data_IF_274566750758
#
_entry.id   IF_274566750758
#
_cell.length_a   1.000
_cell.length_b   1.000
_cell.length_c   1.000
_cell.angle_alpha   90.00
_cell.angle_beta   90.00
_cell.angle_gamma   90.00
#
_symmetry.space_group_name_H-M   'P 1'
#
loop_
_entity.id
_entity.type
_entity.pdbx_description
1 polymer ?
#
# COMPACT_ATOMS: atom_id res chain seq x y z
N UNK A 1 -20.20 19.05 -10.39
CA UNK A 1 -19.13 19.11 -9.74
C UNK A 1 -19.07 18.61 -8.50
N UNK A 2 -17.81 18.06 -8.40
CA UNK A 2 -17.56 17.93 -6.53
C UNK A 2 -18.47 18.12 -5.54
N UNK A 3 -19.32 17.97 -4.70
CA UNK A 3 -19.94 18.76 -3.50
C UNK A 3 -18.72 19.27 -2.43
N UNK A 4 -18.62 20.42 -2.45
CA UNK A 4 -17.58 20.97 -2.28
C UNK A 4 -17.94 21.96 -1.05
N UNK A 5 -19.17 22.28 -1.05
CA UNK A 5 -20.12 23.71 -0.37
C UNK A 5 -19.69 23.04 1.01
N UNK A 6 -19.89 23.98 1.90
CA UNK A 6 -19.54 23.93 3.21
C UNK A 6 -18.37 23.42 4.24
N UNK A 7 -17.57 23.18 3.48
CA UNK A 7 -16.31 22.08 3.77
C UNK A 7 -15.03 23.46 3.42
N UNK A 8 -13.63 22.88 3.99
CA UNK A 8 -12.90 23.92 4.58
C UNK A 8 -11.67 22.94 3.66
N UNK A 9 -11.23 23.16 2.93
CA UNK A 9 -9.71 22.52 1.82
C UNK A 9 -8.65 23.52 1.35
N UNK A 10 -7.64 22.35 1.54
CA UNK A 10 -6.10 22.87 1.30
C UNK A 10 -6.27 22.72 -0.34
N UNK A 11 -5.48 23.45 -0.76
CA UNK A 11 -5.41 24.00 -2.09
C UNK A 11 -3.53 23.93 -2.44
N UNK A 12 -3.54 22.66 -2.94
CA UNK A 12 -1.89 23.03 -3.30
C UNK A 12 -1.42 23.72 -4.79
N UNK A 13 -0.62 24.91 -4.43
CA UNK A 13 -1.00 25.94 -5.45
C UNK A 13 0.74 26.32 -5.86
N UNK A 14 1.00 25.76 -7.42
CA UNK A 14 2.17 25.73 -7.63
C UNK A 14 2.50 27.08 -8.45
N UNK A 15 1.40 28.38 -8.83
CA UNK A 15 1.75 29.04 -9.76
C UNK A 15 1.49 29.29 -10.97
N UNK A 16 1.51 27.30 -11.14
CA UNK A 16 0.97 27.13 -12.39
C UNK A 16 -0.71 27.35 -13.42
N UNK A 17 -0.99 27.33 -14.61
CA UNK A 17 -1.61 27.69 -14.97
C UNK A 17 -3.57 26.52 -14.43
N UNK A 18 -3.44 25.56 -13.96
CA UNK A 18 -3.90 24.51 -13.71
C UNK A 18 -4.34 24.94 -11.87
N UNK A 19 -3.13 25.21 -11.45
CA UNK A 19 -3.49 25.73 -9.71
C UNK A 19 -4.07 26.57 -9.59
N UNK A 20 -3.90 27.63 -10.35
CA UNK A 20 -4.10 29.45 -10.15
C UNK A 20 -5.86 28.88 -10.77
N UNK A 21 -6.25 28.16 -11.99
CA UNK A 21 -7.38 27.80 -12.52
C UNK A 21 -8.25 27.34 -11.33
N UNK A 22 -7.74 26.41 -10.39
CA UNK A 22 -8.44 25.58 -9.42
C UNK A 22 -8.91 26.62 -8.23
N UNK A 23 -7.57 27.30 -7.77
CA UNK A 23 -7.92 28.46 -7.16
C UNK A 23 -9.01 29.78 -7.42
N UNK A 24 -9.01 30.30 -8.20
CA UNK A 24 -10.35 30.71 -8.87
C UNK A 24 -11.59 30.85 -8.98
N UNK A 25 -11.41 29.46 -9.55
CA UNK A 25 -12.66 28.66 -9.60
C UNK A 25 -13.50 28.00 -8.34
N UNK A 26 -12.43 28.27 -7.40
CA UNK A 26 -12.93 27.97 -6.00
C UNK A 26 -13.11 29.29 -5.14
N UNK A 27 -12.81 30.45 -5.29
CA UNK A 27 -13.23 31.89 -4.99
C UNK A 27 -14.24 32.14 -5.75
N UNK A 28 -14.76 32.09 -6.95
CA UNK A 28 -15.63 32.47 -7.40
C UNK A 28 -16.96 31.35 -7.11
N UNK A 29 -17.01 30.17 -6.25
CA UNK A 29 -17.90 29.45 -5.96
C UNK A 29 -17.82 29.48 -4.54
N UNK A 30 -17.48 30.26 -3.88
CA UNK A 30 -17.43 30.87 -2.53
C UNK A 30 -17.36 29.40 -1.67
N UNK A 31 -15.90 28.56 -1.89
CA UNK A 31 -15.41 27.75 -1.54
C UNK A 31 -14.63 27.79 -0.40
N UNK A 32 -14.49 28.06 0.77
CA UNK A 32 -13.65 27.90 1.92
C UNK A 32 -12.24 27.54 1.94
N UNK A 33 -11.14 28.10 1.47
CA UNK A 33 -10.25 27.44 1.05
C UNK A 33 -8.52 27.99 1.57
N UNK A 34 -8.24 27.19 1.79
CA UNK A 34 -6.36 27.44 2.36
C UNK A 34 -5.13 27.02 1.59
N UNK A 35 -4.59 27.62 1.43
CA UNK A 35 -3.79 27.44 0.02
C UNK A 35 -1.79 27.03 0.31
N UNK A 36 -1.42 26.09 0.30
CA UNK A 36 -0.57 25.46 0.67
C UNK A 36 0.68 25.56 -1.23
N UNK A 37 1.76 26.77 -1.02
CA UNK A 37 3.06 26.64 -1.95
C UNK A 37 3.99 26.14 -1.28
N UNK A 38 4.93 24.91 -2.28
CA UNK A 38 6.45 24.23 -2.15
C UNK A 38 7.08 24.99 -2.74
N UNK A 39 8.09 25.65 -2.29
CA UNK A 39 9.03 26.01 -3.18
C UNK A 39 10.69 25.20 -2.91
N UNK A 40 11.03 24.36 -3.57
CA UNK A 40 12.15 23.32 -3.69
C UNK A 40 13.16 24.42 -3.65
N UNK A 41 13.74 25.21 -3.42
CA UNK A 41 14.79 25.92 -3.76
C UNK A 41 15.69 25.62 -5.16
N UNK A 42 15.05 24.83 -6.44
CA UNK A 42 15.68 24.64 -7.45
C UNK A 42 16.17 25.74 -8.50
N UNK A 43 14.95 26.58 -8.25
CA UNK A 43 15.11 27.53 -9.41
C UNK A 43 14.81 28.89 -9.29
N UNK A 44 15.65 29.99 -9.75
CA UNK A 44 15.45 31.19 -9.76
C UNK A 44 13.90 31.51 -9.63
N UNK A 45 13.32 31.24 -10.72
CA UNK A 45 12.16 31.41 -11.21
C UNK A 45 11.14 31.21 -9.38
N UNK A 46 11.20 29.91 -8.84
CA UNK A 46 10.25 29.78 -7.38
C UNK A 46 10.36 30.72 -6.77
N UNK A 47 11.16 31.49 -6.74
CA UNK A 47 11.05 32.84 -5.98
C UNK A 47 9.78 33.71 -6.33
N UNK A 48 9.75 33.90 -7.25
CA UNK A 48 9.01 34.57 -8.00
C UNK A 48 7.18 33.97 -8.03
N UNK A 49 7.09 33.29 -8.08
CA UNK A 49 6.26 32.17 -8.46
C UNK A 49 5.45 32.28 -6.63
N UNK A 50 6.22 32.26 -5.76
CA UNK A 50 6.56 31.74 -4.30
C UNK A 50 5.89 33.36 -3.95
N UNK A 51 6.01 34.56 -4.14
CA UNK A 51 5.59 35.81 -4.09
C UNK A 51 4.60 36.42 -4.78
N UNK A 52 4.18 35.87 -6.30
CA UNK A 52 2.88 35.79 -6.55
C UNK A 52 2.17 35.06 -6.17
N UNK A 53 1.98 34.11 -5.32
CA UNK A 53 0.95 33.05 -4.88
C UNK A 53 0.79 33.96 -3.54
N UNK A 54 1.67 34.13 -2.59
CA UNK A 54 1.47 35.19 -1.54
C UNK A 54 0.52 36.35 -1.64
N UNK A 55 1.06 36.98 -2.77
CA UNK A 55 0.44 38.65 -2.92
C UNK A 55 -0.86 38.10 -3.46
N UNK A 56 -1.52 37.20 -4.49
CA UNK A 56 -2.97 36.74 -5.34
C UNK A 56 -3.40 36.46 -3.92
N UNK A 57 -2.81 35.64 -2.96
CA UNK A 57 -4.33 35.11 -1.53
C UNK A 57 -4.36 36.27 -0.59
N UNK A 58 -3.29 37.20 -0.49
CA UNK A 58 -2.82 38.18 0.40
C UNK A 58 -4.44 39.49 0.20
N UNK A 59 -4.28 39.52 -1.26
CA UNK A 59 -5.54 40.52 -1.82
C UNK A 59 -6.64 40.24 -1.48
N UNK A 60 -6.95 38.42 -1.46
CA UNK A 60 -8.45 37.93 -1.48
C UNK A 60 -8.86 37.57 0.00
N UNK A 61 -7.59 37.07 0.97
CA UNK A 61 -7.90 37.57 2.54
C UNK A 61 -7.97 35.64 2.56
N UNK A 62 -7.43 35.17 1.69
CA UNK A 62 -7.14 34.08 2.08
C UNK A 62 -5.47 33.47 2.69
N UNK A 63 -6.04 32.66 3.76
CA UNK A 63 -4.76 31.83 4.42
C UNK A 63 -4.15 30.96 3.21
N UNK A 64 -2.54 31.59 3.47
CA UNK A 64 -1.34 30.81 2.53
C UNK A 64 -0.33 30.75 3.35
N UNK A 65 0.37 29.10 3.06
CA UNK A 65 0.97 28.58 3.71
C UNK A 65 2.33 28.52 2.83
N UNK A 66 3.75 28.27 3.39
CA UNK A 66 4.89 28.08 2.48
C UNK A 66 5.57 27.73 3.55
N UNK A 67 6.00 26.84 2.44
CA UNK A 67 7.02 25.63 2.61
C UNK A 67 8.73 26.17 1.46
N UNK A 68 9.63 26.65 1.93
CA UNK A 68 10.46 27.47 1.27
C UNK A 68 11.81 26.71 1.81
N UNK A 69 11.71 25.65 2.63
CA UNK A 69 12.87 24.83 3.43
C UNK A 69 13.92 24.12 2.25
N UNK A 70 15.59 24.35 2.70
CA UNK A 70 16.19 23.62 1.36
C UNK A 70 15.98 22.16 1.07
N UNK A 71 15.04 21.30 0.36
CA UNK A 71 15.38 20.08 -0.53
C UNK A 71 16.09 19.33 -0.21
N UNK A 72 16.12 18.48 0.48
CA UNK A 72 17.28 17.34 -0.06
C UNK A 72 16.96 15.86 0.09
N UNK A 73 17.35 15.35 -1.51
CA UNK A 73 16.58 13.85 -1.74
C UNK A 73 17.72 12.87 -2.32
N UNK A 74 17.65 12.13 -1.93
CA UNK A 74 18.22 10.69 -2.47
C UNK A 74 17.55 9.71 -2.95
N UNK A 75 17.59 9.80 -4.69
CA UNK A 75 17.33 8.85 -5.47
C UNK A 75 16.34 9.75 -6.87
N UNK A 76 15.00 9.54 -6.73
CA UNK A 76 13.85 9.74 -7.69
C UNK A 76 13.90 10.99 -7.08
N UNK A 77 13.92 12.39 -7.66
CA UNK A 77 13.82 13.59 -7.25
C UNK A 77 12.27 13.59 -7.45
N UNK A 78 11.25 13.35 -8.06
CA UNK A 78 9.99 13.35 -8.44
C UNK A 78 8.93 12.83 -6.92
N UNK A 79 9.44 11.37 -7.12
CA UNK A 79 8.86 10.77 -5.62
C UNK A 79 9.03 11.46 -4.41
N UNK A 80 10.13 11.89 -4.31
CA UNK A 80 10.52 12.70 -3.27
C UNK A 80 9.82 14.13 -2.98
N UNK A 81 9.91 14.98 -4.01
CA UNK A 81 9.21 16.19 -3.74
C UNK A 81 7.56 15.53 -3.46
N UNK A 82 7.57 15.08 -4.07
CA UNK A 82 5.59 14.18 -3.63
C UNK A 82 5.64 14.16 -2.32
N UNK A 83 6.55 12.92 -1.74
CA UNK A 83 6.44 12.54 -0.33
C UNK A 83 6.21 14.04 0.48
N UNK A 84 7.16 14.90 -0.06
CA UNK A 84 7.47 16.22 1.13
C UNK A 84 6.33 17.15 0.88
N UNK A 85 6.04 17.18 -0.48
CA UNK A 85 4.49 18.10 -0.64
C UNK A 85 3.85 17.52 0.08
N UNK A 86 3.42 16.30 -0.29
CA UNK A 86 2.07 15.56 1.06
C UNK A 86 2.27 15.29 2.36
N UNK A 87 3.49 15.23 2.54
CA UNK A 87 3.68 15.29 3.95
C UNK A 87 3.38 16.81 4.89
N UNK A 88 3.85 17.63 4.07
CA UNK A 88 3.39 19.11 4.31
C UNK A 88 1.47 19.23 4.07
N UNK A 89 1.27 19.53 3.18
CA UNK A 89 -0.35 19.16 3.26
C UNK A 89 -1.22 18.66 4.41
N UNK A 90 -0.25 16.95 4.35
CA UNK A 90 -0.99 16.49 5.60
C UNK A 90 -1.22 17.27 7.44
N UNK A 91 0.09 17.86 7.65
CA UNK A 91 0.61 19.01 8.56
C UNK A 91 -0.53 19.69 8.92
N UNK A 92 -0.85 20.58 7.38
CA UNK A 92 -1.53 21.99 7.83
C UNK A 92 -2.96 21.33 7.79
N UNK A 93 -3.60 20.13 6.84
CA UNK A 93 -5.07 19.43 7.03
C UNK A 93 -5.44 19.25 8.41
N UNK A 94 -4.53 18.81 9.49
CA UNK A 94 -4.60 17.93 10.54
C UNK A 94 -4.45 19.17 11.40
N UNK A 95 -3.47 20.08 11.36
CA UNK A 95 -3.69 21.37 11.81
C UNK A 95 -4.97 22.53 12.09
N UNK A 96 -5.07 22.45 11.07
CA UNK A 96 -6.88 23.36 10.57
C UNK A 96 -8.15 22.72 10.84
N UNK A 97 -7.44 21.70 10.75
CA UNK A 97 -8.99 20.67 10.98
C UNK A 97 -9.54 20.87 9.45
N UNK A 98 -8.77 20.81 8.61
CA UNK A 98 -9.40 20.76 7.24
C UNK A 98 -9.90 19.50 6.55
N UNK A 99 -11.24 19.42 5.61
CA UNK A 99 -12.10 18.39 5.39
C UNK A 99 -11.28 17.40 4.60
N UNK A 100 -10.10 18.23 3.65
CA UNK A 100 -9.46 17.58 2.92
C UNK A 100 -8.33 18.32 1.79
N UNK A 101 -7.52 17.77 0.71
CA UNK A 101 -6.85 18.27 -0.07
C UNK A 101 -7.55 18.43 -1.54
N UNK A 102 -7.25 19.23 -2.37
CA UNK A 102 -7.76 19.95 -3.41
C UNK A 102 -6.70 19.88 -4.69
N UNK A 103 -6.59 19.06 -5.46
CA UNK A 103 -5.26 18.79 -6.54
C UNK A 103 -5.98 19.61 -7.95
N UNK A 104 -5.11 20.40 -8.92
CA UNK A 104 -5.35 20.78 -10.03
C UNK A 104 -4.67 19.33 -11.62
N UNK A 105 -5.29 18.52 -10.97
CA UNK A 105 -5.39 17.58 -12.23
C UNK A 105 -6.54 17.87 -13.28
N UNK A 106 -6.41 17.81 -14.32
CA UNK A 106 -7.14 17.81 -15.21
C UNK A 106 -7.72 16.78 -16.11
N UNK A 107 -7.99 16.98 -17.62
CA UNK A 107 -8.36 15.58 -17.88
C UNK A 107 -7.63 15.43 -18.61
N UNK A 108 -6.37 16.31 -19.48
CA UNK A 108 -5.43 15.83 -20.34
C UNK A 108 -4.56 14.76 -19.38
N UNK A 109 -4.15 14.76 -18.32
CA UNK A 109 -3.79 14.56 -16.95
C UNK A 109 -4.03 12.92 -16.76
N UNK A 110 -5.21 13.06 -17.13
CA UNK A 110 -6.44 11.66 -17.14
C UNK A 110 -6.15 10.57 -18.38
N UNK A 111 -6.02 11.30 -19.12
CA UNK A 111 -5.88 10.91 -20.80
C UNK A 111 -4.20 10.03 -20.69
N UNK A 112 -3.40 11.11 -20.38
CA UNK A 112 -1.95 10.57 -20.16
C UNK A 112 -1.73 8.89 -19.50
N UNK A 113 -2.70 9.09 -18.00
CA UNK A 113 -2.49 8.26 -17.00
C UNK A 113 -3.40 7.31 -17.99
N UNK A 114 -4.91 6.80 -18.70
CA UNK A 114 -5.11 5.89 -19.53
C UNK A 114 -4.39 5.24 -20.15
N UNK A 115 -3.52 6.00 -21.00
CA UNK A 115 -2.91 5.88 -22.25
C UNK A 115 -1.63 4.58 -22.08
N UNK A 116 -1.04 5.34 -21.02
CA UNK A 116 0.18 4.37 -19.96
C UNK A 116 -0.34 3.42 -19.13
N UNK A 117 -1.56 2.91 -18.60
CA UNK A 117 -2.54 2.26 -17.85
C UNK A 117 -2.68 1.22 -19.52
N UNK A 118 -2.75 1.51 -20.66
CA UNK A 118 -3.08 0.75 -21.54
C UNK A 118 -2.18 -0.24 -22.07
N UNK A 119 -0.94 1.10 -22.41
CA UNK A 119 0.36 0.11 -22.72
C UNK A 119 1.14 -0.60 -21.97
N UNK A 120 1.10 -0.44 -21.01
CA UNK A 120 1.54 -1.50 -19.53
C UNK A 120 0.77 -2.49 -19.60
N UNK A 121 -0.53 -2.65 -19.85
CA UNK A 121 -1.55 -3.77 -19.97
C UNK A 121 -1.77 -4.07 -18.05
N UNK A 122 -1.63 -2.60 -17.69
CA UNK A 122 -1.96 -2.48 -16.02
C UNK A 122 -3.65 -3.16 -15.77
N UNK A 123 -4.12 -4.18 -14.50
CA UNK A 123 -5.51 -3.70 -14.20
C UNK A 123 -5.22 -2.70 -12.91
N UNK A 124 -6.09 -1.83 -13.58
CA UNK A 124 -5.65 -0.53 -12.04
C UNK A 124 -6.82 -0.26 -11.29
N UNK A 125 -7.17 0.43 -10.59
CA UNK A 125 -8.15 0.56 -9.79
C UNK A 125 -9.18 1.29 -10.15
N UNK A 126 -8.84 2.24 -10.82
CA UNK A 126 -9.28 3.18 -11.84
C UNK A 126 -8.46 3.35 -13.20
N UNK A 127 -9.62 3.64 -14.06
CA UNK A 127 -8.93 3.68 -15.42
C UNK A 127 -8.63 5.34 -15.59
N UNK A 128 -7.38 6.06 -16.11
CA UNK A 128 -7.34 7.78 -15.65
C UNK A 128 -6.60 7.39 -14.73
N UNK A 129 -7.22 9.07 -14.34
CA UNK A 129 -6.99 9.65 -12.82
C UNK A 129 -8.39 9.23 -11.44
N UNK A 130 -8.61 8.92 -10.89
CA UNK A 130 -9.91 8.82 -9.83
C UNK A 130 -9.86 10.17 -9.37
N UNK A 131 -11.59 10.37 -9.34
CA UNK A 131 -11.89 11.82 -8.83
C UNK A 131 -11.69 11.80 -7.63
N UNK A 132 -11.69 11.00 -6.57
CA UNK A 132 -11.45 11.46 -5.02
C UNK A 132 -10.75 10.30 -4.99
N UNK A 133 -9.62 10.09 -3.76
CA UNK A 133 -9.35 9.01 -3.10
C UNK A 133 -8.75 9.42 -1.54
N UNK A 134 -8.74 8.54 -0.93
CA UNK A 134 -8.21 8.47 0.24
C UNK A 134 -6.58 8.77 0.43
N UNK A 135 -5.52 9.40 1.21
CA UNK A 135 -4.25 9.47 0.95
C UNK A 135 -3.66 9.25 2.55
N UNK A 136 -3.69 8.37 3.07
CA UNK A 136 -3.02 8.78 4.66
C UNK A 136 -3.99 8.88 5.26
N UNK A 137 -5.00 8.80 5.26
CA UNK A 137 -6.57 8.95 6.02
C UNK A 137 -7.05 10.27 5.71
N UNK A 138 -6.76 10.98 4.59
CA UNK A 138 -7.09 12.72 4.21
C UNK A 138 -7.70 12.37 2.70
N UNK A 139 -8.57 13.26 2.94
CA UNK A 139 -9.98 12.66 1.50
C UNK A 139 -8.97 14.11 0.54
N UNK A 140 -8.55 13.46 -0.56
CA UNK A 140 -7.74 13.98 -1.93
C UNK A 140 -9.22 13.99 -2.93
N UNK A 141 -9.26 15.08 -3.46
CA UNK A 141 -10.24 15.71 -4.24
C UNK A 141 -9.82 16.38 -6.10
N UNK A 142 -10.07 16.14 -7.12
CA UNK A 142 -9.81 16.49 -8.51
C UNK A 142 -10.77 17.38 -8.72
N UNK A 143 -10.96 18.42 -8.80
CA UNK A 143 -12.47 19.10 -9.31
C UNK A 143 -12.33 19.06 -10.92
N UNK A 144 -11.19 19.30 -11.26
CA UNK A 144 -10.41 19.75 -13.10
C UNK A 144 -10.70 18.67 -14.08
N UNK A 145 -10.81 17.52 -13.29
CA UNK A 145 -10.80 15.98 -13.99
C UNK A 145 -11.83 16.22 -15.59
N UNK A 146 -12.71 17.19 -15.48
CA UNK A 146 -13.59 17.61 -16.56
C UNK A 146 -13.10 18.52 -17.60
N UNK A 147 -12.05 19.05 -17.35
CA UNK A 147 -11.67 20.36 -18.17
C UNK A 147 -10.41 19.63 -18.69
N UNK A 148 -10.04 19.99 -19.89
CA UNK A 148 -8.95 20.77 -20.70
C UNK A 148 -8.15 21.24 -20.12
N UNK A 149 -6.38 21.09 -20.44
CA UNK A 149 -5.35 22.04 -20.40
C UNK A 149 -6.22 23.66 -20.84
N UNK A 150 -6.56 23.36 -22.17
CA UNK A 150 -6.68 24.37 -22.99
C UNK A 150 -7.80 25.55 -22.26
N UNK A 151 -9.06 24.59 -21.76
CA UNK A 151 -10.04 25.45 -21.01
C UNK A 151 -9.45 26.52 -20.03
N UNK A 152 -8.93 25.88 -19.06
CA UNK A 152 -8.22 26.02 -17.85
C UNK A 152 -7.52 27.49 -18.24
N UNK A 153 -6.01 27.03 -19.13
CA UNK A 153 -5.68 28.56 -19.67
C UNK A 153 -6.56 29.97 -20.24
N UNK A 154 -7.38 29.86 -21.34
CA UNK A 154 -8.07 30.93 -21.41
C UNK A 154 -9.26 31.02 -20.67
N UNK A 155 -9.67 30.19 -19.56
CA UNK A 155 -10.25 30.59 -18.35
C UNK A 155 -10.16 31.73 -17.44
N UNK A 156 -8.56 31.40 -17.12
CA UNK A 156 -7.33 32.58 -16.65
C UNK A 156 -7.57 33.27 -18.10
N UNK A 157 -6.40 33.76 -18.67
CA UNK A 157 -6.79 34.77 -19.86
C UNK A 157 -8.01 35.67 -19.81
N UNK A 158 -9.26 34.79 -19.84
CA UNK A 158 -10.46 35.85 -19.78
C UNK A 158 -10.25 36.62 -18.69
N UNK A 159 -9.98 36.43 -17.51
CA UNK A 159 -10.03 36.91 -16.02
C UNK A 159 -8.70 37.71 -15.56
N UNK A 160 -7.97 37.87 -16.83
CA UNK A 160 -6.81 38.65 -17.12
C UNK A 160 -5.88 38.17 -15.36
N UNK A 161 -5.78 36.80 -15.06
CA UNK A 161 -4.84 35.80 -14.01
C UNK A 161 -3.84 35.52 -14.98
N UNK A 162 -2.60 36.16 -13.58
CA UNK A 162 -1.47 36.09 -14.81
C UNK A 162 -1.09 34.41 -13.79
N UNK A 163 -0.48 33.57 -14.69
CA UNK A 163 0.39 32.46 -14.01
C UNK A 163 1.79 32.18 -14.88
N UNK A 164 2.09 31.60 -14.02
CA UNK A 164 3.69 30.85 -14.50
C UNK A 164 4.03 29.81 -15.18
N UNK A 165 4.79 29.40 -16.35
CA UNK A 165 4.70 28.49 -17.35
C UNK A 165 6.32 27.83 -16.35
N UNK A 166 6.13 26.57 -16.10
CA UNK A 166 7.18 25.74 -15.69
C UNK A 166 7.80 25.03 -16.98
N UNK A 167 8.95 25.60 -17.68
CA UNK A 167 9.95 25.08 -18.85
C UNK A 167 10.62 24.03 -18.30
N UNK A 168 10.63 23.59 -17.32
CA UNK A 168 11.87 22.34 -16.56
C UNK A 168 11.27 20.74 -17.03
N UNK A 169 9.96 21.16 -17.17
CA UNK A 169 9.23 19.77 -17.23
C UNK A 169 9.19 19.01 -18.17
N UNK A 170 10.10 19.85 -19.27
CA UNK A 170 10.45 19.25 -20.37
C UNK A 170 11.77 17.44 -19.74
N UNK A 171 12.13 17.46 -18.73
CA UNK A 171 13.59 16.58 -18.61
C UNK A 171 12.69 15.10 -17.66
N UNK A 172 11.73 15.24 -16.73
CA UNK A 172 10.97 14.17 -16.04
C UNK A 172 10.13 13.57 -16.84
N UNK A 173 10.37 12.12 -16.69
CA UNK A 173 9.64 11.02 -17.19
C UNK A 173 9.26 11.17 -18.58
N UNK A 174 10.54 11.02 -19.35
CA UNK A 174 10.27 10.77 -20.97
C UNK A 174 9.14 9.81 -21.49
N UNK A 175 8.58 8.95 -20.81
CA UNK A 175 7.07 8.41 -21.03
C UNK A 175 6.11 8.93 -21.44
N UNK A 176 5.90 9.78 -20.02
CA UNK A 176 4.45 10.92 -19.89
C UNK A 176 4.96 11.98 -20.50
N UNK A 177 5.94 12.58 -20.92
CA UNK A 177 5.90 13.72 -21.97
C UNK A 177 5.95 13.38 -23.19
N UNK A 178 6.65 11.93 -23.95
CA UNK A 178 5.79 11.64 -25.03
C UNK A 178 4.50 11.64 -25.50
N UNK A 179 3.78 10.81 -24.67
CA UNK A 179 2.55 10.70 -24.62
C UNK A 179 1.71 11.95 -24.79
N UNK A 180 2.15 12.59 -23.69
CA UNK A 180 1.63 14.82 -24.19
C UNK A 180 1.82 14.95 -25.40
N UNK A 181 2.92 15.17 -25.51
CA UNK A 181 3.59 16.11 -26.56
C UNK A 181 2.73 15.32 -28.29
N UNK A 182 3.30 13.63 -28.15
CA UNK A 182 2.93 13.48 -29.80
C UNK A 182 1.34 12.85 -29.59
N UNK A 183 0.78 12.76 -28.65
CA UNK A 183 -0.88 12.20 -28.64
C UNK A 183 -2.01 13.30 -28.07
N UNK A 184 -1.28 13.69 -26.64
CA UNK A 184 -2.58 14.87 -25.92
C UNK A 184 -2.61 15.93 -26.97
N UNK A 185 -1.48 17.08 -26.61
CA UNK A 185 -1.60 18.12 -27.86
C UNK A 185 -1.58 17.32 -29.02
N UNK A 186 -1.61 16.89 -29.60
CA UNK A 186 -2.26 16.81 -31.27
C UNK A 186 -3.81 16.68 -31.20
N UNK A 187 -4.86 16.00 -30.50
CA UNK A 187 -5.81 16.00 -30.55
C UNK A 187 -6.92 17.16 -30.14
N UNK A 188 -7.69 16.55 -30.99
CA UNK A 188 -8.77 18.24 -30.85
C UNK A 188 -9.73 17.69 -29.06
N UNK A 189 -10.50 18.89 -28.80
CA UNK A 189 -10.94 18.97 -28.22
C UNK A 189 -11.99 17.93 -27.67
N UNK A 190 -12.82 17.76 -29.12
CA UNK A 190 -13.77 16.54 -28.95
C UNK A 190 -13.36 15.16 -29.07
N UNK A 191 -12.17 15.03 -29.61
CA UNK A 191 -11.34 13.44 -29.46
C UNK A 191 -11.06 13.32 -27.86
N UNK A 192 -10.11 14.28 -27.26
CA UNK A 192 -10.14 14.38 -25.62
C UNK A 192 -11.49 14.01 -24.78
N UNK A 193 -12.54 14.64 -25.11
CA UNK A 193 -13.55 14.68 -24.18
C UNK A 193 -14.49 13.15 -24.85
N UNK A 194 -14.58 12.79 -26.11
CA UNK A 194 -14.88 11.40 -25.89
C UNK A 194 -14.05 10.40 -25.80
N UNK A 195 -12.41 10.57 -25.39
CA UNK A 195 -11.69 9.72 -24.96
C UNK A 195 -12.32 9.52 -23.09
N UNK A 196 -12.70 10.65 -22.83
CA UNK A 196 -12.93 11.09 -21.35
C UNK A 196 -14.07 10.09 -20.76
N UNK A 197 -15.01 10.58 -22.13
CA UNK A 197 -15.86 9.53 -21.78
C UNK A 197 -15.82 8.17 -22.23
N UNK A 198 -15.56 7.69 -22.76
CA UNK A 198 -14.75 6.11 -22.62
C UNK A 198 -14.01 5.80 -21.82
N UNK A 199 -13.17 6.42 -20.87
CA UNK A 199 -12.95 6.31 -19.68
C UNK A 199 -13.86 6.14 -18.47
N UNK A 200 -14.99 6.88 -18.46
CA UNK A 200 -15.83 7.25 -17.47
C UNK A 200 -16.59 5.62 -17.61
N UNK A 201 -16.61 5.21 -19.12
CA UNK A 201 -17.64 3.75 -19.24
C UNK A 201 -17.21 2.67 -19.12
N UNK A 202 -15.56 3.15 -19.35
CA UNK A 202 -15.20 1.73 -18.83
C UNK A 202 -14.89 1.74 -16.93
N UNK A 203 -14.68 2.65 -16.31
CA UNK A 203 -14.67 2.72 -14.99
C UNK A 203 -15.99 2.30 -14.38
N UNK A 204 -17.16 2.77 -14.97
CA UNK A 204 -18.39 2.27 -14.41
C UNK A 204 -18.63 0.87 -14.44
N UNK A 205 -18.31 0.13 -15.71
CA UNK A 205 -18.19 -1.83 -16.29
C UNK A 205 -16.92 -1.81 -15.05
N UNK A 206 -15.88 -1.37 -14.74
CA UNK A 206 -14.99 -1.93 -13.59
C UNK A 206 -15.45 -1.90 -12.56
N UNK A 207 -16.31 -0.79 -12.02
CA UNK A 207 -17.02 -0.38 -10.64
C UNK A 207 -17.96 -1.78 -10.35
N UNK A 208 -18.87 -2.30 -11.44
CA UNK A 208 -20.21 -3.04 -11.43
C UNK A 208 -18.97 -4.45 -10.98
N UNK A 209 -17.65 -4.86 -12.16
CA UNK A 209 -16.96 -5.83 -12.21
C UNK A 209 -16.35 -6.18 -10.49
N UNK A 210 -15.72 -5.15 -9.99
CA UNK A 210 -15.21 -5.00 -8.46
C UNK A 210 -16.42 -5.23 -7.71
N UNK A 211 -17.68 -4.87 -7.69
CA UNK A 211 -18.86 -5.28 -6.74
C UNK A 211 -18.72 -7.18 -6.72
N UNK A 212 -18.67 -7.65 -7.97
CA UNK A 212 -18.99 -8.54 -8.20
C UNK A 212 -17.38 -9.31 -7.25
N UNK A 213 -16.49 -9.03 -7.77
CA UNK A 213 -15.43 -9.38 -6.74
C UNK A 213 -15.24 -9.17 -5.77
N UNK A 214 -15.90 -8.52 -4.64
CA UNK A 214 -15.80 -8.19 -3.52
C UNK A 214 -16.93 -9.48 -2.78
N UNK A 215 -17.84 -10.21 -3.78
CA UNK A 215 -18.32 -11.29 -3.32
C UNK A 215 -17.55 -12.26 -3.00
N UNK A 216 -16.27 -12.42 -3.80
CA UNK A 216 -15.07 -13.21 -2.81
C UNK A 216 -14.64 -13.37 -1.67
N UNK A 217 -14.76 -12.29 -1.11
CA UNK A 217 -14.01 -11.83 0.04
C UNK A 217 -15.28 -12.88 1.13
N UNK A 218 -14.42 -13.33 2.07
CA UNK A 218 -15.23 -13.07 3.50
C UNK A 218 -14.17 -12.40 4.53
N UNK A 219 -14.44 -11.24 5.34
CA UNK A 219 -13.87 -10.35 6.15
C UNK A 219 -12.46 -10.03 5.07
N UNK A 220 -11.60 -10.17 5.19
CA UNK A 220 -9.99 -9.59 4.86
C UNK A 220 -9.21 -10.92 4.07
N UNK A 221 -10.35 -11.93 3.57
CA UNK A 221 -9.53 -12.96 3.43
C UNK A 221 -10.74 -13.62 2.00
N UNK A 222 -9.70 -13.90 0.78
CA UNK A 222 -10.35 -14.31 -0.53
C UNK A 222 -11.19 -15.92 0.04
N UNK A 223 -12.14 -15.98 -0.39
CA UNK A 223 -13.00 -17.53 -0.24
C UNK A 223 -12.46 -18.38 -1.64
N UNK A 224 -11.52 -19.28 -1.66
CA UNK A 224 -10.79 -19.99 -2.75
C UNK A 224 -11.96 -20.55 -3.38
N UNK A 225 -13.50 -21.11 -2.81
CA UNK A 225 -14.74 -21.33 -3.98
C UNK A 225 -15.43 -20.57 -4.80
N UNK A 226 -15.37 -19.10 -3.96
CA UNK A 226 -16.31 -18.45 -4.52
C UNK A 226 -15.25 -17.79 -5.49
N UNK A 227 -13.68 -17.45 -5.10
CA UNK A 227 -12.61 -16.71 -6.70
C UNK A 227 -12.68 -17.58 -7.60
N UNK A 228 -12.98 -19.20 -7.15
CA UNK A 228 -13.05 -20.30 -8.08
C UNK A 228 -13.61 -20.34 -9.51
N UNK A 229 -15.36 -19.73 -8.82
CA UNK A 229 -16.35 -19.79 -9.53
C UNK A 229 -16.49 -18.82 -10.50
N UNK A 230 -15.22 -17.83 -10.17
CA UNK A 230 -15.89 -16.54 -10.81
C UNK A 230 -14.94 -16.43 -12.41
N UNK A 231 -15.17 -15.78 -13.47
CA UNK A 231 -14.40 -15.48 -14.79
C UNK A 231 -13.15 -14.89 -14.53
N UNK A 232 -12.39 -14.84 -15.40
CA UNK A 232 -10.75 -14.71 -15.37
C UNK A 232 -10.88 -13.05 -14.63
N UNK A 233 -11.45 -12.15 -15.61
CA UNK A 233 -11.52 -10.98 -14.96
C UNK A 233 -11.48 -10.44 -13.59
N UNK A 234 -12.94 -11.06 -13.26
CA UNK A 234 -13.29 -11.09 -11.87
C UNK A 234 -12.44 -11.27 -10.73
N UNK A 235 -11.42 -12.61 -11.13
CA UNK A 235 -10.62 -12.91 -10.70
C UNK A 235 -9.57 -12.48 -10.12
N UNK A 236 -9.00 -11.57 -11.49
CA UNK A 236 -8.04 -10.90 -11.47
C UNK A 236 -8.00 -9.27 -10.57
N UNK A 237 -9.29 -8.87 -10.64
CA UNK A 237 -9.85 -8.08 -9.88
C UNK A 237 -9.71 -7.98 -8.52
N UNK A 238 -10.13 -9.14 -8.24
CA UNK A 238 -10.21 -10.35 -6.69
C UNK A 238 -9.34 -10.04 -6.27
N UNK A 239 -7.53 -10.76 -6.80
CA UNK A 239 -6.56 -10.62 -6.33
C UNK A 239 -5.35 -9.10 -6.30
N UNK A 240 -5.76 -8.36 -7.38
CA UNK A 240 -5.24 -6.99 -6.99
C UNK A 240 -6.02 -6.50 -6.07
N UNK A 241 -7.18 -6.61 -5.77
CA UNK A 241 -8.25 -5.89 -4.36
C UNK A 241 -7.16 -6.48 -3.32
N UNK A 242 -6.95 -7.76 -3.02
CA UNK A 242 -6.04 -8.50 -2.04
C UNK A 242 -4.46 -8.21 -1.97
N UNK A 243 -3.90 -7.77 -3.36
CA UNK A 243 -2.78 -6.98 -3.02
C UNK A 243 -2.27 -6.10 -2.89
N UNK A 244 -3.57 -4.89 -3.01
CA UNK A 244 -3.75 -3.54 -3.17
C UNK A 244 -2.92 -2.97 -1.91
N UNK A 245 -2.40 -3.70 -0.66
CA UNK A 245 -1.71 -3.34 0.79
C UNK A 245 -0.66 -3.50 0.48
N UNK A 246 0.24 -4.18 -0.66
CA UNK A 246 1.75 -4.65 -0.59
C UNK A 246 2.30 -3.60 -2.43
N UNK A 247 0.67 -3.18 -2.89
CA UNK A 247 1.04 -2.01 -4.46
C UNK A 247 2.25 -1.21 -3.96
N UNK A 248 2.86 -1.13 -4.39
CA UNK A 248 3.39 1.04 -4.75
C UNK A 248 2.98 1.41 -6.18
N UNK A 249 3.05 0.45 -7.30
CA UNK A 249 2.58 0.75 -8.56
C UNK A 249 1.58 -0.38 -8.92
N UNK A 250 0.86 -0.16 -9.73
CA UNK A 250 0.38 -1.30 -10.63
C UNK A 250 0.94 -2.79 -10.87
N UNK A 251 0.08 -3.66 -10.80
CA UNK A 251 0.15 -5.20 -10.81
C UNK A 251 0.02 -5.20 -12.77
N UNK A 252 0.58 -5.76 -13.58
CA UNK A 252 0.87 -6.27 -14.60
C UNK A 252 -0.54 -7.21 -15.14
N UNK A 253 -1.32 -7.45 -15.65
CA UNK A 253 -1.91 -8.50 -15.87
C UNK A 253 -1.34 -10.02 -16.32
N UNK A 254 -0.59 -9.52 -16.74
CA UNK A 254 0.54 -11.15 -17.01
C UNK A 254 0.76 -11.73 -15.31
N UNK A 255 1.29 -10.76 -14.95
CA UNK A 255 1.67 -11.36 -13.23
C UNK A 255 0.64 -11.61 -12.95
N UNK A 256 -0.92 -10.85 -12.63
CA UNK A 256 -2.23 -11.49 -12.17
C UNK A 256 -2.76 -12.88 -12.57
N UNK A 257 -2.49 -13.20 -14.20
CA UNK A 257 -2.45 -13.97 -14.61
C UNK A 257 -1.89 -15.58 -14.44
N UNK A 258 -0.35 -15.23 -14.09
CA UNK A 258 0.32 -16.23 -13.71
C UNK A 258 0.13 -16.56 -11.78
N UNK A 259 -0.37 -15.88 -11.14
CA UNK A 259 -0.55 -16.04 -9.64
C UNK A 259 -2.23 -16.54 -9.74
N UNK A 260 -3.41 -16.05 -10.55
CA UNK A 260 -4.12 -16.57 -11.08
C UNK A 260 -4.01 -18.16 -10.96
N UNK A 261 -3.13 -18.39 -12.19
CA UNK A 261 -3.05 -19.89 -12.79
C UNK A 261 -2.17 -20.89 -11.42
N UNK A 262 -1.38 -20.26 -10.52
CA UNK A 262 -1.12 -21.12 -9.42
C UNK A 262 -1.87 -21.34 -8.18
N UNK A 263 -2.95 -20.53 -8.19
CA UNK A 263 -4.03 -20.73 -6.83
C UNK A 263 -5.00 -21.41 -7.38
N UNK A 264 -5.38 -21.41 -8.66
CA UNK A 264 -6.77 -22.55 -8.76
C UNK A 264 -6.17 -23.95 -8.98
N UNK A 265 -4.49 -23.68 -9.35
CA UNK A 265 -4.16 -25.31 -9.56
C UNK A 265 -3.75 -25.98 -7.92
N UNK A 266 -2.87 -25.20 -7.04
CA UNK A 266 -2.47 -25.66 -5.84
C UNK A 266 -3.80 -25.54 -5.11
N UNK A 267 -3.45 -26.92 -4.04
CA UNK A 267 -4.61 -26.85 -2.62
C UNK A 267 -3.86 -25.83 -1.81
N UNK A 268 -2.77 -25.99 -1.34
CA UNK A 268 -1.65 -25.00 -0.39
C UNK A 268 -0.94 -24.57 -1.05
N UNK A 269 -0.60 -22.94 -0.96
CA UNK A 269 0.76 -22.36 -1.90
C UNK A 269 0.86 -21.46 -0.52
N UNK A 270 1.98 -21.28 -0.70
CA UNK A 270 2.52 -19.99 -0.54
C UNK A 270 3.80 -19.38 -0.99
N UNK A 271 3.59 -17.71 -1.42
CA UNK A 271 4.07 -16.95 -2.21
C UNK A 271 4.45 -15.58 -1.62
N UNK A 272 6.04 -15.50 -2.32
CA UNK A 272 6.40 -14.47 -1.07
C UNK A 272 6.59 -13.17 -2.60
N UNK A 273 5.76 -12.03 -2.18
CA UNK A 273 6.12 -10.76 -2.89
C UNK A 273 6.46 -9.79 -2.00
N UNK A 274 7.65 -9.13 -1.93
CA UNK A 274 7.86 -7.64 -1.68
C UNK A 274 8.04 -7.84 -0.26
N UNK A 275 8.52 -9.46 0.78
CA UNK A 275 8.49 -9.92 2.45
C UNK A 275 7.21 -9.84 2.40
N UNK A 276 5.90 -10.13 1.71
CA UNK A 276 4.70 -10.40 2.04
C UNK A 276 4.19 -11.69 1.78
N UNK A 277 3.81 -12.43 2.25
CA UNK A 277 3.05 -13.80 1.89
C UNK A 277 1.58 -13.67 1.35
N UNK A 278 1.34 -14.38 0.05
CA UNK A 278 0.34 -14.72 -0.22
C UNK A 278 0.16 -16.06 -0.08
N UNK A 279 -0.80 -16.39 0.72
CA UNK A 279 -0.98 -17.76 1.70
C UNK A 279 -2.21 -18.42 0.94
N UNK A 280 -2.34 -19.83 0.62
CA UNK A 280 -3.48 -20.75 0.48
C UNK A 280 -3.77 -21.38 1.47
N UNK A 281 -4.30 -21.44 2.08
CA UNK A 281 -4.45 -22.35 2.91
C UNK A 281 -5.97 -22.40 3.69
N UNK A 282 -6.92 -23.67 3.98
CA UNK A 282 -7.95 -23.88 4.04
C UNK A 282 -9.18 -23.33 3.30
N UNK A 283 -8.97 -23.45 2.18
CA UNK A 283 -10.00 -23.09 1.11
C UNK A 283 -10.10 -21.39 0.97
N UNK A 284 -9.23 -20.57 2.09
CA UNK A 284 -8.81 -18.83 1.33
C UNK A 284 -7.34 -18.55 0.94
N UNK A 285 -7.45 -17.29 0.86
CA UNK A 285 -6.13 -17.38 0.02
C UNK A 285 -6.39 -15.50 0.64
N UNK A 286 -5.13 -15.81 1.55
CA UNK A 286 -4.84 -13.88 1.84
C UNK A 286 -3.53 -13.74 2.06
N UNK A 287 -3.44 -12.40 2.80
CA UNK A 287 -1.97 -11.47 2.59
C UNK A 287 -1.65 -12.13 4.20
N UNK A 288 -0.19 -12.28 4.27
CA UNK A 288 0.23 -12.31 5.67
C UNK A 288 1.79 -11.56 5.82
N UNK A 289 1.65 -10.31 6.83
CA UNK A 289 2.59 -9.68 6.75
C UNK A 289 3.92 -10.46 8.19
N UNK A 290 4.98 -10.07 8.25
CA UNK A 290 5.87 -10.43 9.06
C UNK A 290 6.10 -11.95 9.86
N UNK A 291 6.21 -12.68 8.95
CA UNK A 291 6.85 -14.19 8.98
C UNK A 291 8.53 -13.91 8.87
N UNK A 292 9.27 -12.51 10.09
CA UNK A 292 10.29 -12.72 10.39
C UNK A 292 10.77 -13.58 11.22
N UNK A 293 12.05 -14.55 11.26
CA UNK A 293 12.68 -15.07 12.39
C UNK A 293 12.54 -14.15 13.39
N UNK A 294 12.45 -15.24 14.69
CA UNK A 294 12.65 -14.33 16.10
C UNK A 294 13.25 -15.25 16.88
N UNK A 295 13.58 -14.69 18.27
CA UNK A 295 14.42 -14.90 19.13
C UNK A 295 14.26 -14.58 20.63
N UNK A 296 13.93 -15.27 21.54
CA UNK A 296 13.28 -14.79 22.71
C UNK A 296 14.45 -15.63 24.11
N UNK A 297 15.33 -15.15 24.62
CA UNK A 297 15.67 -15.65 25.61
C UNK A 297 15.46 -15.79 26.98
N UNK A 298 15.25 -16.50 27.88
CA UNK A 298 14.50 -16.74 29.17
C UNK A 298 15.67 -17.05 30.13
N UNK A 299 16.11 -16.75 31.45
CA UNK A 299 16.50 -17.21 32.18
C UNK A 299 16.14 -17.87 33.65
N UNK A 300 14.80 -17.84 33.61
CA UNK A 300 13.88 -18.74 34.69
C UNK A 300 12.67 -18.57 34.12
N UNK A 301 11.89 -20.00 34.68
CA UNK A 301 10.42 -20.43 34.33
C UNK A 301 9.38 -18.98 34.16
N UNK A 302 9.00 -17.90 33.16
CA UNK A 302 7.93 -16.91 33.78
C UNK A 302 6.91 -17.32 32.41
N UNK A 303 6.09 -16.80 32.96
CA UNK A 303 4.36 -16.53 31.76
C UNK A 303 4.82 -16.28 30.70
N UNK A 304 4.88 -16.23 29.37
CA UNK A 304 5.09 -15.18 28.34
C UNK A 304 4.33 -15.37 27.24
N UNK A 305 3.73 -14.08 26.72
CA UNK A 305 3.01 -14.27 25.64
C UNK A 305 3.38 -13.42 25.06
N UNK A 306 3.67 -13.93 23.38
CA UNK A 306 4.60 -13.16 22.30
C UNK A 306 3.26 -13.63 20.84
N UNK A 307 3.60 -12.89 19.59
CA UNK A 307 3.06 -13.09 18.60
C UNK A 307 2.77 -14.29 18.22
N UNK A 308 3.95 -15.24 18.10
CA UNK A 308 4.01 -16.94 17.61
C UNK A 308 3.57 -17.94 18.44
N UNK A 309 3.91 -17.71 19.78
CA UNK A 309 3.68 -18.74 21.05
C UNK A 309 3.52 -18.00 22.15
N UNK A 310 3.14 -18.71 23.32
CA UNK A 310 2.88 -18.20 24.56
C UNK A 310 3.77 -19.65 24.97
N UNK A 311 4.11 -19.25 26.50
CA UNK A 311 4.54 -19.79 27.65
C UNK A 311 3.92 -20.13 29.07
N UNK A 312 3.19 -20.96 29.37
CA UNK A 312 2.43 -21.69 30.69
C UNK A 312 3.03 -22.33 31.42
N UNK A 313 2.32 -22.10 32.79
CA UNK A 313 3.09 -23.22 33.98
C UNK A 313 1.76 -24.32 33.75
N UNK A 314 0.84 -24.10 33.16
CA UNK A 314 -0.58 -25.11 32.60
C UNK A 314 -0.35 -25.39 31.59
N UNK A 315 -0.73 -26.64 30.98
CA UNK A 315 -1.13 -27.19 29.75
C UNK A 315 -1.41 -29.01 29.20
N UNK A 316 -1.19 -29.38 28.27
CA UNK A 316 -1.59 -30.75 28.04
C UNK A 316 -0.14 -30.92 27.62
N UNK A 317 -0.50 -32.62 27.98
CA UNK A 317 1.21 -33.54 27.85
C UNK A 317 1.94 -33.26 26.40
N UNK A 318 1.02 -32.86 25.55
CA UNK A 318 1.70 -32.23 23.90
C UNK A 318 2.18 -31.21 23.44
N UNK A 319 2.13 -30.38 24.84
CA UNK A 319 2.43 -29.11 25.18
C UNK A 319 3.73 -28.91 26.25
N UNK A 320 3.59 -30.02 26.96
CA UNK A 320 4.86 -29.95 28.15
C UNK A 320 6.24 -30.13 27.78
N UNK A 321 7.11 -29.57 28.36
CA UNK A 321 8.89 -30.12 28.43
C UNK A 321 8.95 -29.90 29.89
N UNK A 322 9.85 -30.36 30.49
CA UNK A 322 10.31 -30.95 31.59
C UNK A 322 11.87 -29.77 31.98
N UNK A 323 11.91 -28.84 32.29
CA UNK A 323 13.53 -28.33 32.28
C UNK A 323 14.06 -28.05 33.95
N UNK A 324 15.14 -28.16 34.28
CA UNK A 324 16.81 -28.38 35.07
C UNK A 324 16.86 -26.49 35.15
N UNK A 325 17.65 -26.31 36.40
CA UNK A 325 18.37 -25.10 36.25
C UNK A 325 20.13 -24.80 35.23
N UNK A 326 19.83 -26.58 34.55
CA UNK A 326 21.06 -26.55 34.00
C UNK A 326 20.61 -26.64 32.56
N UNK A 327 19.33 -26.10 31.96
CA UNK A 327 19.10 -25.76 30.61
C UNK A 327 19.14 -24.48 30.31
N UNK A 328 19.07 -23.11 31.25
CA UNK A 328 19.13 -22.54 31.49
C UNK A 328 20.57 -21.43 31.04
N UNK A 329 20.50 -20.57 30.10
CA UNK A 329 19.06 -19.90 29.42
C UNK A 329 18.40 -20.85 28.45
N UNK A 330 17.29 -20.63 28.50
CA UNK A 330 16.15 -21.22 27.19
C UNK A 330 16.33 -19.97 26.48
N UNK A 331 16.08 -19.81 24.98
CA UNK A 331 16.07 -19.77 23.95
C UNK A 331 14.70 -20.44 23.00
N UNK A 332 14.08 -19.71 22.98
CA UNK A 332 12.30 -19.85 22.87
C UNK A 332 12.93 -19.18 20.45
N UNK A 333 12.83 -19.92 19.72
CA UNK A 333 12.96 -18.94 18.71
C UNK A 333 11.94 -19.80 17.56
N UNK A 334 12.08 -19.79 16.29
CA UNK A 334 11.73 -20.27 15.11
C UNK A 334 12.41 -21.22 14.53
N UNK A 335 11.83 -22.39 13.94
CA UNK A 335 13.05 -23.60 13.68
C UNK A 335 13.73 -23.14 12.71
N UNK A 336 15.07 -23.84 12.60
CA UNK A 336 15.94 -23.41 11.66
C UNK A 336 16.37 -24.96 10.76
N UNK A 337 17.13 -24.83 9.87
CA UNK A 337 17.35 -25.73 8.89
C UNK A 337 18.03 -27.06 9.38
N UNK A 338 18.90 -26.53 10.14
CA UNK A 338 20.09 -27.95 10.85
C UNK A 338 19.24 -28.55 12.03
N UNK A 339 17.83 -28.19 12.93
CA UNK A 339 17.44 -28.50 14.17
C UNK A 339 16.89 -30.50 13.88
N UNK A 340 17.79 -30.58 14.96
CA UNK A 340 17.18 -32.10 15.34
C UNK A 340 17.11 -32.18 16.69
N UNK A 341 16.34 -32.89 16.79
CA UNK A 341 15.34 -33.45 18.35
C UNK A 341 15.69 -35.33 18.38
N UNK A 342 16.28 -35.00 19.44
CA UNK A 342 16.47 -36.73 20.35
C UNK A 342 14.99 -37.27 20.67
N UNK A 343 14.37 -38.27 19.88
CA UNK A 343 13.45 -38.99 19.74
C UNK A 343 13.96 -40.58 20.55
N UNK A 344 12.38 -40.87 21.56
CA UNK A 344 13.23 -42.40 21.88
C UNK A 344 13.16 -43.66 20.76
N UNK A 345 13.09 -43.21 19.21
CA UNK A 345 13.31 -43.60 18.36
C UNK A 345 14.49 -43.22 17.70
N UNK A 346 15.38 -42.51 18.31
CA UNK A 346 16.69 -42.06 17.28
C UNK A 346 16.38 -40.61 16.92
N UNK A 347 17.37 -40.17 16.64
CA UNK A 347 17.53 -38.51 16.07
C UNK A 347 16.54 -38.17 14.81
N UNK A 348 15.68 -37.07 14.57
CA UNK A 348 14.86 -36.73 13.85
C UNK A 348 15.40 -35.27 13.13
N UNK A 349 15.42 -35.22 12.08
CA UNK A 349 15.39 -33.77 11.80
C UNK A 349 14.16 -32.54 11.99
N UNK A 350 13.91 -31.35 12.51
CA UNK A 350 12.73 -31.14 12.91
C UNK A 350 11.91 -30.39 11.71
N UNK A 351 12.71 -30.12 10.84
CA UNK A 351 12.22 -29.49 9.46
C UNK A 351 11.67 -30.88 8.90
N UNK A 352 12.56 -31.59 8.68
CA UNK A 352 11.45 -33.31 7.94
C UNK A 352 10.31 -33.45 8.74
N UNK A 353 10.32 -33.27 10.29
CA UNK A 353 8.90 -33.81 10.80
C UNK A 353 7.84 -33.04 10.60
N UNK A 354 8.36 -31.39 10.80
CA UNK A 354 6.92 -30.43 10.15
C UNK A 354 6.54 -30.69 8.75
N UNK A 355 7.48 -31.31 7.69
CA UNK A 355 7.10 -31.53 6.50
C UNK A 355 6.04 -32.74 6.29
N UNK A 356 6.34 -34.07 6.97
CA UNK A 356 5.45 -35.44 7.25
C UNK A 356 4.57 -34.82 8.39
N UNK A 357 4.31 -34.05 8.99
CA UNK A 357 2.88 -33.75 9.76
C UNK A 357 2.12 -32.63 8.96
N UNK A 358 2.28 -32.13 7.54
CA UNK A 358 1.90 -31.27 6.42
C UNK A 358 1.34 -29.89 7.10
N UNK A 359 2.70 -29.82 8.21
CA UNK A 359 2.75 -28.45 8.24
C UNK A 359 2.69 -27.42 7.20
N UNK A 360 2.02 -26.46 7.18
CA UNK A 360 2.00 -25.41 6.49
C UNK A 360 3.49 -24.70 6.10
N UNK A 361 3.48 -24.32 4.75
CA UNK A 361 5.10 -23.69 4.51
C UNK A 361 5.42 -22.39 5.46
N UNK A 362 4.27 -21.49 5.49
CA UNK A 362 4.45 -20.38 6.22
C UNK A 362 4.64 -20.80 7.46
N UNK A 363 3.45 -21.62 7.77
CA UNK A 363 3.57 -22.18 9.61
C UNK A 363 5.10 -22.85 10.03
N UNK A 364 5.94 -22.67 9.30
CA UNK A 364 7.05 -23.76 9.41
C UNK A 364 7.87 -22.65 9.79
N UNK A 365 7.97 -21.37 9.22
CA UNK A 365 8.75 -20.27 9.31
C UNK A 365 9.16 -19.98 10.66
N UNK A 366 8.27 -19.76 10.89
CA UNK A 366 7.73 -19.13 12.48
C UNK A 366 7.35 -20.30 13.24
N UNK A 367 7.53 -21.34 13.34
CA UNK A 367 7.27 -22.80 13.96
C UNK A 367 8.18 -22.53 15.32
N UNK A 368 7.23 -22.94 16.69
CA UNK A 368 8.58 -22.30 17.94
C UNK A 368 9.12 -23.76 18.13
N UNK A 369 10.23 -23.35 18.88
CA UNK A 369 10.88 -24.60 19.18
C UNK A 369 11.78 -24.03 20.46
N UNK A 370 11.72 -24.97 21.65
CA UNK A 370 12.91 -24.57 22.87
C UNK A 370 14.20 -25.17 22.94
N UNK A 371 14.57 -24.45 22.84
CA UNK A 371 16.59 -24.66 23.00
C UNK A 371 17.28 -24.24 24.13
N UNK A 372 18.54 -25.33 24.81
CA UNK A 372 18.46 -25.28 25.68
C UNK A 372 20.33 -24.40 25.51
N UNK A 373 20.67 -24.16 27.02
CA UNK A 373 22.00 -23.29 26.78
C UNK A 373 22.97 -24.18 25.98
N UNK A 374 22.86 -25.36 26.06
CA UNK A 374 23.95 -25.98 24.95
C UNK A 374 23.75 -26.00 23.40
N UNK A 375 22.24 -25.30 22.75
CA UNK A 375 22.01 -24.94 21.72
C UNK A 375 21.63 -26.36 21.34
N UNK A 376 20.85 -27.38 21.74
CA UNK A 376 19.96 -28.33 21.46
C UNK A 376 18.75 -28.18 21.96
N UNK A 377 18.04 -28.69 20.41
CA UNK A 377 16.49 -28.38 20.50
C UNK A 377 15.48 -29.86 21.43
N UNK A 378 14.62 -28.70 22.46
CA UNK A 378 14.85 -29.85 23.77
C UNK A 378 13.07 -30.00 23.83
N UNK A 379 12.42 -29.07 22.38
CA UNK A 379 10.89 -29.54 22.69
C UNK A 379 10.41 -28.38 20.88
N UNK A 380 9.84 -29.38 20.28
CA UNK A 380 8.92 -29.15 19.14
C UNK A 380 7.51 -28.77 19.44
N UNK A 381 6.78 -27.49 19.09
CA UNK A 381 5.24 -27.67 19.20
C UNK A 381 4.82 -29.01 18.16
N UNK A 382 3.80 -29.54 18.91
CA UNK A 382 3.19 -30.54 18.11
C UNK A 382 3.73 -31.79 17.86
N UNK A 383 5.53 -32.00 18.33
CA UNK A 383 6.11 -32.87 18.59
C UNK A 383 6.10 -33.17 19.49
N UNK A 384 6.37 -32.60 20.83
CA UNK A 384 7.05 -32.72 22.23
C UNK A 384 8.35 -32.60 22.34
N UNK A 385 8.41 -33.11 23.47
CA UNK A 385 9.93 -32.67 24.47
C UNK A 385 11.34 -34.27 23.70
N UNK A 386 12.53 -33.70 23.50
CA UNK A 386 13.19 -34.73 23.63
C UNK A 386 13.25 -35.77 24.49
N UNK A 387 14.11 -37.02 24.84
CA UNK A 387 13.82 -37.66 25.51
C UNK A 387 14.36 -36.83 26.85
N UNK A 388 15.42 -36.50 27.17
CA UNK A 388 15.71 -35.87 28.41
C UNK A 388 15.02 -35.36 29.54
N UNK A 389 14.21 -34.74 28.71
CA UNK A 389 13.14 -33.57 28.96
C UNK A 389 11.83 -34.00 29.10
N UNK A 390 11.48 -35.26 29.12
CA UNK A 390 10.42 -36.00 28.99
C UNK A 390 10.13 -36.24 30.52
N UNK A 391 8.71 -35.89 31.12
CA UNK A 391 8.49 -36.59 32.76
C UNK A 391 6.82 -36.47 32.89
N UNK A 392 6.94 -36.84 33.89
CA UNK A 392 4.97 -36.72 34.30
C UNK A 392 4.73 -35.84 34.80
N UNK A 393 5.72 -34.63 35.30
CA UNK A 393 5.66 -33.79 35.84
C UNK A 393 6.00 -32.74 35.31
N UNK A 394 5.46 -32.12 34.34
CA UNK A 394 6.17 -30.68 33.67
C UNK A 394 6.05 -29.62 33.87
N UNK A 395 6.48 -28.36 33.57
CA UNK A 395 6.99 -27.38 34.64
C UNK A 395 6.99 -26.20 33.48
N UNK A 396 7.13 -26.52 32.27
CA UNK A 396 6.98 -25.76 31.32
C UNK A 396 5.69 -26.34 29.61
N UNK A 397 5.12 -25.10 29.68
CA UNK A 397 4.21 -25.37 28.30
C UNK A 397 4.10 -24.20 27.38
N UNK A 398 4.64 -25.07 25.99
CA UNK A 398 4.70 -24.09 24.95
C UNK A 398 3.74 -24.02 24.16
N UNK A 399 2.76 -23.24 23.89
CA UNK A 399 0.96 -23.25 23.34
C UNK A 399 1.77 -22.26 22.05
N UNK A 400 1.58 -22.73 20.88
CA UNK A 400 1.51 -21.73 19.10
C UNK A 400 0.46 -21.34 18.99
N UNK A 401 0.15 -20.14 19.05
CA UNK A 401 -0.92 -19.44 18.11
C UNK A 401 -0.86 -19.28 16.76
N UNK A 402 -0.47 -20.22 16.38
CA UNK A 402 -0.44 -20.38 14.71
C UNK A 402 -1.48 -21.16 14.20
#
# INVERSE_FOLDING_TARGET
>A
MLDLEGKKWLIGVSGGPDSMALLQMCIEHHIEVFVAHVNYGVREQAKEEELYVQEFCKERNIPCFIKNEKFTYTGNFEACAREYRYAFFAELVKKYSLDGILTAHHMDDALETYIMQKQKHLIPAVYGIAQSRMYKGILLCRPLLSFTKKQLTEYLEQRHIRYYIDHTNLLDDHTRNKIRHSVIEEMSEEDKQQMFEKIQEENAHLTQERKIADTCFKEEKLSKKEYASKSTEIRLLALRKLLDPVLQYGLTQKYLLQLDGQLLKEKDSCIVYKQKWLIQEEGYIFLKEDLQPYTFTIDTIEQLEKQWFSLKKEGTSLQAVTVSEEDFPLTIRNVQDMDKIVMRYGTKSVHRFLIDRKIPRWKRLVWPVIVNRHNEVIYVHKAGCDVGHYSSDPNVFLMSNL
#
